data_IF_706863000511
#
_entry.id   IF_706863000511
#
_cell.length_a   1.000
_cell.length_b   1.000
_cell.length_c   1.000
_cell.angle_alpha   90.00
_cell.angle_beta   90.00
_cell.angle_gamma   90.00
#
_symmetry.space_group_name_H-M   'P 1'
#
loop_
_entity.id
_entity.type
_entity.pdbx_description
1 polymer ?
#
# COMPACT_ATOMS: atom_id res chain seq x y z
N UNK A 1 -12.13 -3.85 11.49
CA UNK A 1 -10.61 -2.51 11.08
C UNK A 1 -10.84 -1.88 9.58
N UNK A 2 -10.56 -0.43 9.60
CA UNK A 2 -11.09 0.46 8.47
C UNK A 2 -9.54 0.81 8.11
N UNK A 3 -9.30 1.24 6.75
CA UNK A 3 -8.47 1.75 5.87
C UNK A 3 -8.68 2.87 5.80
N UNK A 4 -7.52 4.11 6.60
CA UNK A 4 -7.59 5.42 6.59
C UNK A 4 -6.82 5.87 5.64
N UNK A 5 -7.07 7.23 4.78
CA UNK A 5 -5.62 7.48 3.53
C UNK A 5 -4.99 8.13 4.32
N UNK A 6 -4.01 7.69 3.75
CA UNK A 6 -2.33 7.55 4.63
C UNK A 6 -2.02 9.65 4.00
N UNK A 7 -2.44 10.46 3.12
CA UNK A 7 -2.75 11.61 2.96
C UNK A 7 -2.85 12.61 3.97
N UNK A 8 -4.11 11.75 4.83
CA UNK A 8 -4.66 12.61 5.69
C UNK A 8 -3.94 12.80 7.11
N UNK A 9 -2.92 11.68 6.92
CA UNK A 9 -1.86 11.35 8.21
C UNK A 9 -0.39 11.60 8.21
N UNK A 10 -0.18 11.60 6.59
CA UNK A 10 1.25 12.06 6.23
C UNK A 10 1.11 13.73 6.62
N UNK A 11 1.81 14.20 7.57
CA UNK A 11 2.19 15.63 7.60
C UNK A 11 2.11 16.00 9.11
N UNK A 12 1.95 15.19 10.14
CA UNK A 12 2.10 15.52 11.58
C UNK A 12 3.61 15.79 12.21
N UNK A 13 3.83 17.01 12.60
CA UNK A 13 4.83 17.40 12.69
C UNK A 13 5.48 17.24 14.42
N UNK A 14 6.72 16.66 14.42
CA UNK A 14 7.12 15.74 15.65
C UNK A 14 6.70 14.63 16.43
N UNK A 15 5.74 13.54 15.83
CA UNK A 15 5.64 12.47 16.01
C UNK A 15 5.73 11.04 14.87
N UNK A 16 6.69 10.43 14.69
CA UNK A 16 6.70 9.25 13.82
C UNK A 16 7.02 8.02 14.58
N UNK A 17 6.63 7.47 14.90
CA UNK A 17 7.14 6.14 15.82
C UNK A 17 5.27 5.30 15.37
N UNK A 18 5.15 4.18 14.72
CA UNK A 18 4.10 3.28 14.46
C UNK A 18 2.95 2.94 15.42
N UNK A 19 3.76 3.09 16.81
CA UNK A 19 3.18 2.83 18.10
C UNK A 19 2.16 3.97 18.27
N UNK A 20 2.79 5.45 18.19
CA UNK A 20 2.59 7.38 18.89
C UNK A 20 1.31 7.30 17.51
N UNK A 21 1.74 6.53 16.50
CA UNK A 21 0.71 7.04 15.12
C UNK A 21 -0.52 5.94 15.51
N UNK A 22 -0.49 4.95 15.65
CA UNK A 22 -1.65 3.94 16.01
C UNK A 22 -2.35 4.58 17.19
N UNK A 23 -1.51 5.01 18.70
CA UNK A 23 -2.23 5.12 19.58
C UNK A 23 -3.35 6.90 18.81
N UNK A 24 -2.52 7.53 17.87
CA UNK A 24 -3.56 8.30 18.13
C UNK A 24 -4.33 8.18 17.26
N UNK A 25 -4.34 7.32 15.88
CA UNK A 25 -5.37 6.76 15.20
C UNK A 25 -6.43 6.62 15.93
N UNK A 26 -6.39 5.27 17.03
CA UNK A 26 -7.26 4.98 18.02
C UNK A 26 -8.16 6.20 18.80
N UNK A 27 -7.43 7.17 19.09
CA UNK A 27 -7.55 8.08 19.60
C UNK A 27 -8.73 8.71 18.65
N UNK A 28 -8.94 9.14 17.82
CA UNK A 28 -9.52 9.71 16.63
C UNK A 28 -10.83 8.92 16.63
N UNK A 29 -10.98 7.52 16.23
CA UNK A 29 -11.67 6.69 15.94
C UNK A 29 -12.77 6.66 16.69
N UNK A 30 -12.12 6.58 18.02
CA UNK A 30 -13.14 7.18 19.36
C UNK A 30 -14.18 8.48 19.71
N UNK A 31 -13.27 9.56 19.20
CA UNK A 31 -14.23 10.71 18.70
C UNK A 31 -15.01 11.06 17.22
N UNK A 32 -14.78 9.73 16.71
CA UNK A 32 -15.02 9.57 15.16
C UNK A 32 -14.88 11.13 14.07
N UNK A 33 -13.69 11.23 14.92
CA UNK A 33 -12.93 12.48 13.35
C UNK A 33 -12.78 12.07 12.37
N UNK A 34 -13.08 10.60 12.15
CA UNK A 34 -12.15 9.78 11.35
C UNK A 34 -13.01 9.86 9.69
N UNK A 35 -12.47 9.77 8.72
CA UNK A 35 -13.53 9.37 7.32
C UNK A 35 -12.40 8.11 6.95
N UNK A 36 -13.09 7.03 6.59
CA UNK A 36 -12.67 5.84 6.12
C UNK A 36 -12.64 6.14 4.64
N UNK A 37 -11.38 5.45 4.39
CA UNK A 37 -11.01 5.46 2.92
C UNK A 37 -11.85 5.03 2.01
N UNK A 38 -12.52 5.33 0.86
CA UNK A 38 -12.88 4.74 0.45
C UNK A 38 -12.36 3.67 -0.63
N UNK A 39 -13.07 2.80 -0.51
CA UNK A 39 -12.74 1.46 -0.80
C UNK A 39 -13.53 1.06 -2.15
N UNK A 40 -13.20 0.81 -3.81
CA UNK A 40 -13.88 0.64 -4.53
C UNK A 40 -14.75 -0.76 -4.15
N UNK A 41 -16.08 -0.57 -5.40
CA UNK A 41 -16.32 -2.11 -4.96
C UNK A 41 -15.28 -3.75 -5.44
N UNK A 42 -15.95 -4.60 -5.27
CA UNK A 42 -15.06 -5.56 -5.21
C UNK A 42 -14.61 -6.16 -6.91
N UNK A 43 -15.85 -5.64 -8.22
CA UNK A 43 -15.41 -6.05 -9.41
C UNK A 43 -14.81 -5.14 -10.06
N UNK A 44 -14.33 -3.78 -9.57
CA UNK A 44 -13.67 -2.91 -9.54
C UNK A 44 -12.30 -2.90 -9.43
N UNK A 45 -11.79 -4.05 -8.20
CA UNK A 45 -11.07 -4.15 -7.45
C UNK A 45 -9.86 -5.32 -8.15
N UNK A 46 -10.86 -6.39 -8.60
CA UNK A 46 -10.29 -7.72 -9.31
C UNK A 46 -9.84 -7.12 -10.35
N UNK A 47 -10.48 -6.18 -11.77
CA UNK A 47 -9.58 -5.29 -12.65
C UNK A 47 -8.47 -4.59 -12.35
N UNK A 48 -8.47 -3.54 -11.33
CA UNK A 48 -7.24 -3.06 -10.97
C UNK A 48 -6.16 -4.38 -10.46
N UNK A 49 -6.39 -5.01 -9.47
CA UNK A 49 -5.48 -6.08 -9.67
C UNK A 49 -4.78 -7.02 -10.84
N UNK A 50 -5.87 -7.35 -11.70
CA UNK A 50 -5.27 -7.69 -12.75
C UNK A 50 -4.26 -6.65 -13.65
N UNK A 51 -4.42 -5.52 -13.20
CA UNK A 51 -3.54 -4.30 -14.06
C UNK A 51 -2.55 -4.07 -13.40
N UNK A 52 -2.92 -4.17 -12.44
CA UNK A 52 -1.63 -3.87 -11.33
C UNK A 52 -0.12 -5.15 -11.48
N UNK A 53 -1.04 -6.19 -11.43
CA UNK A 53 -0.11 -7.81 -11.69
C UNK A 53 0.54 -7.55 -12.56
N UNK A 54 0.32 -7.09 -14.35
CA UNK A 54 0.51 -6.81 -15.30
C UNK A 54 1.67 -5.82 -15.37
N UNK A 55 1.58 -5.17 -14.71
CA UNK A 55 2.66 -3.92 -14.47
C UNK A 55 3.36 -4.06 -13.88
N UNK A 56 3.80 -4.52 -12.75
CA UNK A 56 4.50 -5.63 -11.96
C UNK A 56 5.05 -6.51 -12.99
N UNK A 57 4.79 -7.43 -13.62
CA UNK A 57 5.64 -8.08 -14.33
C UNK A 57 6.69 -7.49 -15.48
N UNK A 58 6.06 -7.02 -16.06
CA UNK A 58 6.59 -6.35 -16.85
C UNK A 58 7.67 -5.46 -16.50
N UNK A 59 7.29 -4.57 -15.23
CA UNK A 59 8.81 -4.02 -14.49
C UNK A 59 9.60 -4.83 -13.86
N UNK A 60 9.71 -5.78 -13.44
CA UNK A 60 10.28 -7.09 -12.86
C UNK A 60 10.91 -8.17 -14.30
N UNK A 61 10.38 -7.94 -15.15
CA UNK A 61 10.75 -8.72 -16.57
C UNK A 61 12.18 -7.82 -16.76
N UNK A 62 12.73 -7.39 -16.71
CA UNK A 62 14.41 -7.05 -17.01
C UNK A 62 15.11 -7.80 -15.77
N UNK A 63 14.79 -7.77 -14.75
CA UNK A 63 15.79 -8.24 -13.56
C UNK A 63 15.79 -9.95 -13.20
N UNK A 64 14.21 -10.35 -13.69
CA UNK A 64 14.65 -12.25 -14.17
C UNK A 64 15.34 -11.91 -15.19
N UNK A 65 14.97 -11.46 -16.66
CA UNK A 65 16.23 -12.00 -17.50
C UNK A 65 17.64 -11.71 -17.21
N UNK A 66 17.67 -10.48 -16.26
CA UNK A 66 19.28 -10.25 -16.39
C UNK A 66 19.71 -11.10 -14.93
N UNK A 67 18.84 -11.80 -14.18
CA UNK A 67 19.34 -12.82 -13.37
C UNK A 67 19.61 -14.42 -14.02
N UNK A 68 18.97 -14.30 -15.22
CA UNK A 68 18.92 -15.74 -16.08
C UNK A 68 20.53 -15.99 -17.19
N UNK A 69 20.33 -14.86 -17.26
CA UNK A 69 22.01 -14.61 -18.32
C UNK A 69 23.18 -14.93 -17.32
N UNK A 70 22.99 -14.43 -16.10
CA UNK A 70 24.46 -15.03 -15.31
C UNK A 70 24.29 -16.25 -14.55
N UNK A 71 23.48 -17.15 -14.72
CA UNK A 71 23.79 -18.46 -14.16
C UNK A 71 24.72 -19.20 -15.92
N UNK A 72 25.88 -19.50 -15.28
CA UNK A 72 26.28 -20.65 -16.14
C UNK A 72 26.13 -21.90 -16.08
N UNK A 73 25.54 -22.38 -17.26
CA UNK A 73 25.06 -23.58 -17.78
C UNK A 73 26.41 -24.36 -17.29
N UNK A 74 26.31 -24.96 -16.11
CA UNK A 74 27.51 -26.47 -15.84
C UNK A 74 26.65 -27.66 -16.09
#
# INVERSE_FOLDING_TARGET
>A
MVLVNARHIQNVPGRKTDVADSQWLAGLWRHGLRRASFIPPLEVRRWRDLTARRKNYQETLPDYKGRDLSRPFN
#
